data_IF_498641666960
#
_entry.id   IF_498641666960
#
_cell.length_a   1.000
_cell.length_b   1.000
_cell.length_c   1.000
_cell.angle_alpha   90.00
_cell.angle_beta   90.00
_cell.angle_gamma   90.00
#
_symmetry.space_group_name_H-M   'P 1'
#
loop_
_entity.id
_entity.type
_entity.pdbx_description
1 polymer ?
#
# COMPACT_ATOMS: atom_id res chain seq x y z
N UNK A 1 35.50 3.46 28.41
CA UNK A 1 33.73 4.12 28.46
C UNK A 1 33.15 3.40 27.12
N UNK A 2 32.61 2.01 27.06
CA UNK A 2 31.63 1.63 25.67
C UNK A 2 30.75 2.95 25.37
N UNK A 3 30.24 3.19 23.95
CA UNK A 3 29.79 4.30 23.87
C UNK A 3 28.83 3.00 23.46
N UNK A 4 27.42 4.42 24.70
CA UNK A 4 25.79 3.61 24.51
C UNK A 4 25.50 3.65 23.45
N UNK A 5 24.85 2.28 22.90
CA UNK A 5 24.42 2.22 21.68
C UNK A 5 23.18 3.04 21.93
N UNK A 6 22.85 3.28 20.41
CA UNK A 6 21.65 3.70 19.44
C UNK A 6 20.75 2.58 19.90
N UNK A 7 19.20 2.61 20.93
CA UNK A 7 18.24 1.89 20.93
C UNK A 7 17.42 2.08 19.78
N UNK A 8 17.01 1.14 18.84
CA UNK A 8 16.16 0.69 17.79
C UNK A 8 14.90 -0.23 18.59
N UNK A 9 13.40 -0.22 18.45
CA UNK A 9 12.65 -1.12 18.46
C UNK A 9 11.76 -0.84 17.05
N UNK A 10 11.58 -2.70 16.71
CA UNK A 10 10.50 -2.42 15.76
C UNK A 10 9.44 -3.31 16.01
N UNK A 11 8.03 -3.41 15.65
CA UNK A 11 7.10 -4.77 15.51
C UNK A 11 7.60 -5.47 14.98
N UNK A 12 7.11 -6.91 16.10
CA UNK A 12 7.46 -8.19 15.51
C UNK A 12 6.41 -8.45 14.30
N UNK A 13 7.05 -9.15 13.61
CA UNK A 13 6.98 -9.54 11.83
C UNK A 13 6.75 -8.76 10.85
N UNK A 14 7.83 -7.65 11.35
CA UNK A 14 8.46 -7.06 10.62
C UNK A 14 9.70 -7.54 9.70
N UNK A 15 9.51 -7.82 8.18
CA UNK A 15 9.86 -8.55 7.32
C UNK A 15 11.64 -8.53 7.58
N UNK A 16 12.43 -9.06 7.88
CA UNK A 16 14.09 -8.97 7.40
C UNK A 16 14.57 -7.90 8.36
N UNK A 17 13.55 -7.54 9.62
CA UNK A 17 14.23 -6.17 10.50
C UNK A 17 15.08 -6.82 11.39
N UNK A 18 15.02 -8.15 11.90
CA UNK A 18 16.61 -8.99 12.73
C UNK A 18 17.37 -9.00 12.41
N UNK A 19 17.77 -9.27 10.64
CA UNK A 19 19.06 -9.74 9.74
C UNK A 19 19.38 -8.48 9.32
N UNK A 20 18.47 -7.44 9.23
CA UNK A 20 18.89 -6.43 8.46
C UNK A 20 19.34 -5.62 9.35
N UNK A 21 18.33 -5.04 10.72
CA UNK A 21 18.89 -4.05 11.77
C UNK A 21 20.42 -4.66 12.45
N UNK A 22 20.28 -6.01 12.90
CA UNK A 22 21.60 -6.05 13.32
C UNK A 22 23.11 -5.97 12.90
N UNK A 23 22.64 -6.15 11.70
CA UNK A 23 23.77 -5.50 10.67
C UNK A 23 24.71 -4.37 10.94
N UNK A 24 24.11 -3.20 12.05
CA UNK A 24 24.47 -2.31 12.13
C UNK A 24 25.23 -2.47 13.55
N UNK A 25 26.83 -1.51 13.37
CA UNK A 25 27.46 -1.88 14.47
C UNK A 25 27.09 -1.05 15.92
N UNK A 26 26.23 0.38 15.35
CA UNK A 26 25.86 1.18 16.57
C UNK A 26 24.77 1.03 17.07
N UNK A 27 23.97 0.02 16.48
CA UNK A 27 22.63 0.18 17.23
C UNK A 27 22.62 -1.01 17.90
N UNK A 28 21.75 -1.05 18.95
CA UNK A 28 21.13 -1.94 19.82
C UNK A 28 19.36 -2.55 19.70
N UNK A 29 19.69 -3.29 18.97
CA UNK A 29 18.12 -3.65 18.27
C UNK A 29 17.16 -4.84 19.22
N UNK A 30 15.80 -4.35 19.15
CA UNK A 30 15.10 -4.73 19.38
C UNK A 30 13.77 -5.12 18.96
N UNK A 31 12.94 -5.99 19.39
CA UNK A 31 11.90 -6.60 18.95
C UNK A 31 10.41 -5.86 19.72
N UNK A 32 9.47 -5.50 19.70
CA UNK A 32 7.73 -5.13 20.11
C UNK A 32 6.73 -6.43 19.63
N UNK A 33 5.73 -6.38 21.01
CA UNK A 33 4.45 -6.90 20.01
C UNK A 33 3.63 -5.79 19.77
N UNK A 34 3.07 -5.99 18.15
CA UNK A 34 2.64 -4.72 17.68
C UNK A 34 1.73 -4.71 18.73
N UNK A 35 0.34 -4.64 20.12
CA UNK A 35 -0.17 -4.32 20.59
C UNK A 35 0.43 -3.52 21.77
N UNK A 36 2.19 -3.48 21.90
CA UNK A 36 2.24 -3.59 23.34
C UNK A 36 3.40 -2.10 23.11
N UNK A 37 2.93 -1.30 21.90
CA UNK A 37 4.00 0.04 21.50
C UNK A 37 3.99 1.30 22.98
N UNK A 38 3.22 1.23 23.63
CA UNK A 38 3.23 2.41 24.44
C UNK A 38 3.64 2.02 25.55
N UNK A 39 4.50 0.39 25.92
CA UNK A 39 4.80 -0.05 27.04
C UNK A 39 6.72 -0.12 26.67
N UNK A 40 6.53 0.66 25.66
CA UNK A 40 8.18 0.44 24.71
C UNK A 40 8.47 2.39 25.15
N UNK A 41 7.80 3.05 25.69
CA UNK A 41 8.07 4.26 26.00
C UNK A 41 9.09 4.34 27.15
N UNK A 42 8.85 3.17 28.35
CA UNK A 42 9.57 3.42 29.37
C UNK A 42 11.26 2.58 29.24
N UNK A 43 11.73 2.19 28.12
CA UNK A 43 12.92 1.78 27.67
C UNK A 43 13.82 2.55 26.88
N UNK A 44 13.08 3.93 27.16
CA UNK A 44 13.62 4.86 26.14
C UNK A 44 14.45 4.75 24.90
N UNK A 45 13.72 4.14 23.58
CA UNK A 45 13.70 3.94 22.81
C UNK A 45 14.61 5.38 21.62
N UNK A 46 15.64 5.56 20.94
CA UNK A 46 15.99 6.30 19.98
C UNK A 46 15.74 6.45 18.89
N UNK A 47 15.36 5.29 18.38
CA UNK A 47 14.42 4.95 17.36
C UNK A 47 13.42 3.58 17.51
N UNK A 48 12.09 4.30 16.85
CA UNK A 48 10.87 3.34 17.19
C UNK A 48 10.53 3.78 15.52
N UNK A 49 10.57 2.17 15.18
CA UNK A 49 10.03 1.71 13.94
C UNK A 49 8.69 1.35 14.67
N UNK A 50 7.31 1.93 13.51
CA UNK A 50 5.93 1.99 13.62
C UNK A 50 5.26 1.38 12.59
N UNK A 51 4.36 0.70 12.78
CA UNK A 51 3.29 0.37 11.88
C UNK A 51 2.31 1.71 11.37
N UNK A 52 1.78 1.34 10.22
CA UNK A 52 1.38 2.57 9.63
C UNK A 52 -0.37 2.79 10.66
N UNK A 53 -0.85 1.49 11.74
CA UNK A 53 -2.11 2.20 12.41
C UNK A 53 -1.07 3.55 13.85
N UNK A 54 0.29 3.33 14.15
CA UNK A 54 0.35 4.23 14.97
C UNK A 54 0.85 5.41 14.75
N UNK A 55 -0.06 5.90 15.00
CA UNK A 55 -0.83 7.73 14.45
C UNK A 55 0.65 9.03 15.48
N UNK A 56 1.51 8.87 14.12
CA UNK A 56 2.87 10.09 14.66
C UNK A 56 2.28 11.30 14.72
N UNK A 57 1.28 11.85 15.94
CA UNK A 57 0.70 12.99 16.12
C UNK A 57 1.07 13.63 17.49
N UNK A 58 0.37 14.66 18.31
CA UNK A 58 1.25 14.79 19.31
C UNK A 58 1.18 14.16 20.77
N UNK A 59 0.00 13.66 20.62
CA UNK A 59 -0.46 12.76 22.04
C UNK A 59 0.65 11.77 21.70
N UNK A 60 0.78 10.87 20.76
CA UNK A 60 1.87 9.82 20.96
C UNK A 60 3.43 9.95 20.77
N UNK A 61 3.45 11.10 20.02
CA UNK A 61 5.42 11.73 20.20
C UNK A 61 5.41 12.37 21.37
N UNK A 62 4.67 13.20 22.63
CA UNK A 62 4.97 13.22 23.96
C UNK A 62 5.03 11.85 24.34
N UNK A 63 4.30 11.07 24.50
CA UNK A 63 4.58 9.41 25.13
C UNK A 63 6.20 8.53 24.60
N UNK A 64 6.82 9.78 23.88
CA UNK A 64 8.36 8.85 23.47
C UNK A 64 9.30 10.06 23.65
N UNK A 65 9.42 11.06 24.55
CA UNK A 65 10.37 11.90 24.45
C UNK A 65 11.45 11.92 23.93
N UNK A 66 12.15 10.34 24.45
CA UNK A 66 13.80 9.98 24.00
C UNK A 66 14.07 9.84 23.03
N UNK A 67 12.70 9.33 21.78
CA UNK A 67 12.64 9.25 20.25
C UNK A 67 13.50 10.01 19.87
N UNK A 68 14.10 9.95 18.78
CA UNK A 68 14.69 11.03 17.55
C UNK A 68 13.74 10.83 16.39
N UNK A 69 13.97 9.43 16.24
CA UNK A 69 13.66 9.10 15.05
C UNK A 69 12.51 8.47 14.71
N UNK A 70 11.28 8.47 14.36
CA UNK A 70 10.31 7.43 13.98
C UNK A 70 10.23 7.32 12.84
N UNK A 71 10.26 6.28 12.50
CA UNK A 71 9.87 5.60 11.20
C UNK A 71 9.06 4.73 10.72
N UNK A 72 8.63 4.33 9.37
CA UNK A 72 7.88 2.81 8.77
C UNK A 72 8.43 2.30 7.56
N UNK A 73 8.22 0.87 7.48
CA UNK A 73 8.75 0.19 6.40
C UNK A 73 7.55 0.24 5.69
N UNK A 74 7.17 1.02 5.44
CA UNK A 74 5.49 0.99 4.50
C UNK A 74 6.07 2.28 3.86
N UNK A 75 5.23 2.60 2.52
CA UNK A 75 5.24 3.93 1.59
C UNK A 75 4.62 5.10 2.23
N UNK A 76 3.27 4.66 2.87
CA UNK A 76 2.26 5.63 2.84
C UNK A 76 2.79 6.36 4.35
N UNK A 77 2.05 8.04 3.82
CA UNK A 77 2.31 8.57 5.33
C UNK A 77 1.22 8.95 5.89
N UNK A 78 0.13 8.41 5.63
CA UNK A 78 -1.51 9.23 6.14
C UNK A 78 -1.61 9.47 7.74
N UNK A 79 -0.87 8.77 8.43
CA UNK A 79 -0.91 8.48 9.81
C UNK A 79 0.49 9.64 10.27
N UNK A 80 1.00 10.28 9.56
CA UNK A 80 1.79 11.32 10.07
C UNK A 80 1.43 12.51 10.00
N UNK A 81 1.69 13.54 11.23
CA UNK A 81 1.61 15.16 11.25
C UNK A 81 3.16 15.22 10.86
N UNK A 82 3.24 16.24 10.15
CA UNK A 82 4.89 16.17 9.61
C UNK A 82 5.11 17.64 10.70
N UNK A 83 3.88 18.31 10.62
CA UNK A 83 4.09 19.66 11.19
C UNK A 83 4.35 19.83 12.63
N UNK A 84 3.40 18.54 13.34
CA UNK A 84 3.70 18.00 14.71
C UNK A 84 5.40 17.08 14.99
N UNK A 85 5.41 17.24 13.92
CA UNK A 85 7.04 16.62 13.80
C UNK A 85 8.16 17.46 13.44
N UNK A 86 7.94 18.38 13.15
CA UNK A 86 8.90 19.73 12.98
C UNK A 86 8.88 20.15 14.43
N UNK A 87 8.25 20.97 15.22
CA UNK A 87 7.30 21.14 16.31
C UNK A 87 8.60 21.00 17.53
N UNK A 88 7.94 19.37 17.34
CA UNK A 88 9.30 18.43 18.30
C UNK A 88 10.67 18.09 17.67
N UNK A 89 10.92 18.86 16.90
CA UNK A 89 12.33 18.39 15.87
C UNK A 89 12.95 16.72 15.95
N UNK A 90 11.66 16.40 15.71
CA UNK A 90 12.11 14.68 15.41
C UNK A 90 11.61 14.50 13.55
N UNK A 91 12.90 13.27 13.43
CA UNK A 91 12.68 12.69 12.54
C UNK A 91 11.80 11.62 11.75
N UNK A 92 11.49 12.05 10.50
CA UNK A 92 10.17 10.37 10.11
C UNK A 92 11.06 10.20 8.74
N UNK A 93 10.97 8.75 8.71
CA UNK A 93 11.74 7.60 7.95
C UNK A 93 10.75 6.95 7.23
N UNK A 94 10.55 6.74 6.14
CA UNK A 94 9.93 5.99 5.01
C UNK A 94 10.17 5.40 4.11
N UNK A 95 9.75 3.99 3.36
CA UNK A 95 10.08 3.56 2.25
C UNK A 95 9.10 3.81 0.97
N UNK A 96 8.79 4.77 0.16
CA UNK A 96 8.63 5.48 -0.93
C UNK A 96 8.86 4.41 -1.65
N UNK A 97 7.54 3.87 -2.12
CA UNK A 97 7.53 2.75 -3.52
C UNK A 97 7.81 1.16 -3.48
N UNK A 98 8.42 0.99 -2.14
CA UNK A 98 8.97 -0.43 -1.20
C UNK A 98 8.04 -1.22 -2.20
N UNK A 99 6.96 -0.98 -2.22
CA UNK A 99 5.53 -1.88 -2.35
C UNK A 99 5.25 -1.97 -4.03
N UNK A 100 5.83 -0.69 -4.75
CA UNK A 100 5.16 -0.57 -5.95
C UNK A 100 5.04 -1.64 -7.13
N UNK A 101 6.28 -2.56 -7.04
CA UNK A 101 6.26 -3.97 -8.40
C UNK A 101 5.29 -4.67 -7.85
N UNK A 102 5.09 -4.72 -5.80
CA UNK A 102 4.07 -5.80 -5.96
C UNK A 102 2.43 -5.36 -6.26
N UNK A 103 1.75 -4.24 -6.03
CA UNK A 103 0.42 -3.82 -6.43
C UNK A 103 0.69 -3.77 -7.52
N UNK A 104 1.69 -3.31 -8.74
CA UNK A 104 1.67 -3.24 -10.18
C UNK A 104 1.35 -4.75 -10.21
N UNK A 105 1.95 -5.62 -10.39
CA UNK A 105 1.37 -7.20 -10.53
C UNK A 105 0.07 -7.35 -9.67
N UNK A 106 -0.64 -7.15 -8.60
CA UNK A 106 -1.82 -6.93 -8.19
C UNK A 106 -2.61 -6.49 -9.22
N UNK A 107 -2.28 -5.69 -9.95
CA UNK A 107 -3.54 -5.06 -10.69
C UNK A 107 -3.47 -5.87 -12.05
N UNK A 108 -2.21 -6.25 -12.79
CA UNK A 108 -2.09 -7.19 -13.82
C UNK A 108 -3.05 -8.53 -13.35
N UNK A 109 -2.67 -9.05 -12.07
CA UNK A 109 -3.46 -10.14 -11.74
C UNK A 109 -4.51 -10.79 -11.51
N UNK A 110 -5.11 -9.34 -11.62
CA UNK A 110 -6.43 -8.70 -11.19
C UNK A 110 -6.83 -8.51 -12.88
N UNK A 111 -6.70 -8.32 -13.51
CA UNK A 111 -6.77 -8.54 -15.25
C UNK A 111 -6.68 -9.51 -15.50
N UNK A 112 -5.76 -10.10 -15.42
CA UNK A 112 -6.01 -11.48 -15.89
C UNK A 112 -7.01 -12.80 -15.29
N UNK A 113 -7.45 -12.30 -14.91
CA UNK A 113 -8.83 -13.09 -13.59
C UNK A 113 -9.98 -12.84 -13.89
N UNK A 114 -10.07 -11.84 -15.27
CA UNK A 114 -11.24 -11.55 -16.11
C UNK A 114 -10.71 -11.14 -17.61
N UNK A 115 -10.02 -11.48 -17.72
CA UNK A 115 -8.99 -10.98 -19.86
C UNK A 115 -8.21 -12.45 -19.67
N UNK A 116 -7.91 -12.85 -20.95
CA UNK A 116 -6.51 -13.73 -20.91
C UNK A 116 -5.97 -12.17 -21.42
N UNK A 117 -4.66 -12.95 -22.12
CA UNK A 117 -3.44 -11.91 -22.40
C UNK A 117 -3.64 -10.91 -23.66
N UNK A 118 -4.68 -12.10 -24.63
CA UNK A 118 -4.71 -11.91 -26.03
C UNK A 118 -5.79 -10.90 -26.05
N UNK A 119 -6.37 -10.81 -25.48
CA UNK A 119 -7.92 -9.53 -24.88
C UNK A 119 -6.80 -8.23 -24.64
N UNK A 120 -6.37 -8.43 -23.55
CA UNK A 120 -5.90 -7.32 -23.09
C UNK A 120 -5.56 -6.77 -23.69
N UNK A 121 -4.24 -7.09 -24.88
CA UNK A 121 -4.04 -6.73 -26.09
C UNK A 121 -4.84 -5.74 -27.01
N UNK A 122 -6.17 -5.72 -26.69
CA UNK A 122 -7.31 -5.16 -27.57
C UNK A 122 -7.64 -4.04 -26.76
N UNK A 123 -7.36 -4.31 -25.33
CA UNK A 123 -8.43 -2.92 -24.65
C UNK A 123 -7.28 -1.89 -24.14
N UNK A 124 -7.67 -0.57 -24.26
CA UNK A 124 -6.87 0.71 -23.81
C UNK A 124 -7.09 1.24 -22.31
N UNK A 125 -5.57 0.91 -21.23
CA UNK A 125 -6.04 1.10 -19.94
C UNK A 125 -5.70 2.34 -19.92
N UNK A 126 -5.99 3.10 -18.98
CA UNK A 126 -5.79 4.40 -18.23
C UNK A 126 -5.49 4.50 -16.93
N UNK A 127 -4.37 4.74 -16.45
CA UNK A 127 -4.08 5.16 -15.55
C UNK A 127 -3.77 6.60 -14.86
N UNK A 128 -4.41 6.69 -13.84
CA UNK A 128 -4.63 8.13 -12.83
C UNK A 128 -3.40 8.01 -11.75
N UNK A 129 -2.40 8.91 -12.10
CA UNK A 129 -1.29 9.17 -11.11
C UNK A 129 -0.18 8.11 -11.61
N UNK A 130 0.65 8.40 -12.17
CA UNK A 130 2.25 8.30 -12.42
C UNK A 130 3.39 8.13 -11.60
N UNK A 131 3.43 8.07 -10.52
CA UNK A 131 4.33 7.75 -9.46
C UNK A 131 4.83 6.17 -9.12
N UNK A 132 5.01 5.71 -8.12
CA UNK A 132 6.36 5.18 -8.56
C UNK A 132 5.58 3.39 -8.88
N UNK A 133 4.18 2.94 -7.82
CA UNK A 133 3.09 2.36 -8.22
C UNK A 133 2.32 2.55 -10.16
N UNK A 134 2.18 3.57 -10.69
CA UNK A 134 1.66 4.02 -11.61
C UNK A 134 3.08 3.69 -12.96
N UNK A 135 3.92 4.03 -12.43
CA UNK A 135 5.08 3.70 -13.42
C UNK A 135 5.42 1.94 -13.55
N UNK A 136 5.43 1.36 -12.32
CA UNK A 136 5.16 0.05 -12.34
C UNK A 136 4.37 -0.73 -13.23
N UNK A 137 3.32 -0.37 -13.04
CA UNK A 137 2.13 -0.89 -13.84
C UNK A 137 2.14 -1.15 -15.15
N UNK A 138 2.70 0.42 -15.55
CA UNK A 138 2.96 1.23 -16.87
C UNK A 138 3.98 0.37 -17.74
N UNK A 139 5.04 0.21 -16.79
CA UNK A 139 5.89 -1.09 -17.37
C UNK A 139 5.83 -2.20 -17.70
N UNK A 140 5.05 -2.92 -16.80
CA UNK A 140 4.09 -4.62 -16.63
C UNK A 140 3.23 -4.25 -18.20
N UNK A 141 2.34 -3.52 -17.80
CA UNK A 141 1.31 -3.23 -19.32
C UNK A 141 2.04 -3.23 -21.13
N UNK A 142 2.96 -1.94 -21.04
CA UNK A 142 3.69 -1.90 -21.95
C UNK A 142 4.50 -3.07 -22.71
N UNK A 143 5.24 -3.99 -21.18
CA UNK A 143 6.07 -4.98 -21.82
C UNK A 143 5.11 -6.53 -22.51
N UNK A 144 4.03 -5.84 -22.28
CA UNK A 144 2.72 -7.25 -22.36
C UNK A 144 2.14 -7.00 -23.81
N UNK A 145 2.68 -5.76 -24.08
CA UNK A 145 2.12 -4.82 -25.48
C UNK A 145 0.46 -4.97 -25.16
N UNK A 146 0.22 -4.00 -24.05
CA UNK A 146 -1.02 -3.82 -23.71
C UNK A 146 -0.93 -2.38 -24.02
N UNK A 147 -1.98 -1.71 -24.67
CA UNK A 147 -2.08 -0.16 -25.09
C UNK A 147 -2.40 0.58 -23.74
N UNK A 148 -1.65 1.53 -23.49
CA UNK A 148 -1.28 2.16 -21.96
C UNK A 148 -1.05 3.40 -21.78
N UNK A 149 -2.51 4.33 -21.58
CA UNK A 149 -1.91 5.92 -21.38
C UNK A 149 -1.68 6.11 -19.79
N UNK A 150 -1.61 7.66 -19.13
CA UNK A 150 -1.67 8.19 -18.08
C UNK A 150 -1.75 9.45 -18.16
N UNK A 151 -2.63 9.41 -17.34
CA UNK A 151 -2.83 11.51 -16.71
C UNK A 151 -2.33 11.63 -15.53
N UNK A 152 -1.18 11.96 -15.55
CA UNK A 152 -0.65 13.08 -14.38
C UNK A 152 -0.32 14.07 -14.10
N UNK A 153 -0.91 15.36 -13.38
CA UNK A 153 -0.51 16.23 -13.18
C UNK A 153 0.45 17.39 -13.14
N UNK A 154 1.37 16.81 -12.30
CA UNK A 154 2.56 16.55 -12.40
C UNK A 154 3.87 16.19 -13.61
N UNK A 155 3.42 16.13 -14.54
CA UNK A 155 4.04 15.41 -15.88
C UNK A 155 3.00 16.44 -16.78
N UNK A 156 3.80 17.26 -17.19
CA UNK A 156 3.82 18.39 -18.39
C UNK A 156 4.01 17.94 -19.84
N UNK A 157 4.47 16.72 -20.19
CA UNK A 157 4.21 16.43 -21.91
C UNK A 157 3.92 15.28 -22.17
N UNK A 158 4.29 13.94 -20.94
CA UNK A 158 4.03 13.09 -21.06
C UNK A 158 2.60 12.77 -20.81
N UNK A 159 1.58 13.20 -19.90
CA UNK A 159 0.40 12.76 -19.41
C UNK A 159 -0.63 12.84 -20.80
N UNK A 160 -1.08 12.16 -20.70
CA UNK A 160 -2.33 12.34 -21.44
C UNK A 160 -3.49 13.20 -20.91
N UNK A 161 -4.34 13.82 -21.80
CA UNK A 161 -5.32 14.60 -21.21
C UNK A 161 -6.56 13.47 -20.27
N UNK A 162 -6.84 14.36 -19.40
CA UNK A 162 -7.58 13.22 -18.22
C UNK A 162 -8.99 12.53 -19.21
N UNK A 163 -9.73 13.15 -19.72
CA UNK A 163 -10.71 13.04 -20.47
C UNK A 163 -10.53 11.88 -21.26
N UNK A 164 -9.46 11.94 -21.83
CA UNK A 164 -9.00 10.80 -22.82
C UNK A 164 -8.16 9.73 -21.83
N UNK A 165 -7.73 9.55 -20.46
CA UNK A 165 -7.77 8.69 -19.36
C UNK A 165 -9.17 8.05 -19.25
N UNK A 166 -10.15 8.62 -19.15
CA UNK A 166 -11.04 8.35 -18.52
C UNK A 166 -12.08 7.51 -19.18
N UNK A 167 -12.06 7.59 -20.59
CA UNK A 167 -12.09 6.90 -21.53
C UNK A 167 -11.98 5.40 -21.84
N UNK A 168 -11.10 5.52 -21.06
CA UNK A 168 -10.44 3.96 -21.51
C UNK A 168 -11.10 2.80 -21.03
N UNK A 169 -10.77 1.58 -21.56
CA UNK A 169 -11.62 0.76 -20.83
C UNK A 169 -11.08 0.00 -19.53
N UNK A 170 -10.46 0.38 -19.04
CA UNK A 170 -9.74 -0.01 -17.84
C UNK A 170 -8.86 1.55 -17.40
N UNK A 171 -9.65 1.59 -15.91
CA UNK A 171 -9.22 2.62 -15.33
C UNK A 171 -8.52 1.96 -14.29
N UNK A 172 -7.16 2.37 -13.65
CA UNK A 172 -6.79 2.19 -12.33
C UNK A 172 -5.99 3.17 -11.93
N UNK A 173 -6.24 3.53 -10.56
CA UNK A 173 -5.93 4.85 -9.44
C UNK A 173 -4.86 4.28 -9.00
N UNK A 174 -3.65 4.90 -8.77
CA UNK A 174 -2.43 5.40 -8.34
C UNK A 174 -1.80 6.46 -7.85
N UNK A 175 -2.85 6.73 -6.95
CA UNK A 175 -2.42 8.37 -6.14
C UNK A 175 -2.36 8.70 -4.91
N UNK A 176 -1.57 9.32 -4.25
CA UNK A 176 -1.78 9.37 -2.74
C UNK A 176 -3.11 10.06 -2.52
N UNK A 177 -3.93 9.67 -0.84
CA UNK A 177 -4.63 10.48 -0.80
C UNK A 177 -4.26 11.79 0.29
N UNK A 178 -4.50 13.32 -0.77
CA UNK A 178 -3.85 14.42 -0.47
C UNK A 178 -5.41 15.42 -0.05
N UNK A 179 -5.47 15.87 1.23
CA UNK A 179 -6.80 17.17 1.19
C UNK A 179 -5.98 18.19 1.03
N UNK A 180 -4.92 18.45 0.58
CA UNK A 180 -4.51 19.78 0.45
C UNK A 180 -3.33 19.87 -0.55
N UNK A 181 -2.70 20.99 -1.04
CA UNK A 181 -2.28 20.84 -2.47
C UNK A 181 -2.19 21.12 -3.63
N UNK A 182 -2.00 21.56 -4.80
CA UNK A 182 -2.64 22.17 -6.06
C UNK A 182 -3.55 20.86 -6.63
N UNK A 183 -3.44 20.12 -6.40
CA UNK A 183 -4.00 18.65 -6.93
C UNK A 183 -4.46 17.75 -5.71
N UNK A 184 -5.22 18.35 -4.97
CA UNK A 184 -6.20 17.13 -4.03
C UNK A 184 -6.59 16.04 -4.46
N UNK A 185 -6.85 14.80 -3.80
CA UNK A 185 -7.11 13.32 -4.41
C UNK A 185 -8.31 13.32 -3.34
N UNK A 186 -8.57 13.51 -2.67
CA UNK A 186 -9.57 13.28 -1.20
C UNK A 186 -10.98 13.72 -2.14
N UNK A 187 -11.59 12.69 -2.39
CA UNK A 187 -13.07 12.33 -2.95
C UNK A 187 -13.07 13.40 -4.39
N UNK A 188 -11.57 12.90 -5.26
CA UNK A 188 -11.68 13.39 -6.66
C UNK A 188 -12.34 12.68 -7.63
N UNK A 189 -12.71 11.38 -7.09
CA UNK A 189 -13.49 10.39 -7.99
C UNK A 189 -15.24 10.76 -7.39
N UNK A 190 -16.19 11.57 -8.11
CA UNK A 190 -17.05 11.82 -7.52
C UNK A 190 -18.21 10.94 -8.38
N UNK A 191 -19.58 11.01 -8.12
CA UNK A 191 -20.43 10.31 -8.37
C UNK A 191 -20.34 10.58 -10.07
N UNK A 192 -21.03 11.46 -10.41
CA UNK A 192 -20.98 12.02 -12.01
C UNK A 192 -19.74 11.31 -12.75
N UNK A 193 -18.32 11.51 -12.48
CA UNK A 193 -17.60 10.61 -12.64
C UNK A 193 -17.97 8.71 -12.95
N UNK A 194 -18.30 8.75 -12.22
CA UNK A 194 -18.79 6.93 -12.23
C UNK A 194 -19.77 6.25 -12.97
N UNK A 195 -20.73 7.97 -12.81
CA UNK A 195 -21.94 7.84 -13.60
C UNK A 195 -21.90 7.67 -15.17
N UNK A 196 -20.33 8.59 -15.79
CA UNK A 196 -19.85 8.89 -17.05
C UNK A 196 -19.44 7.54 -17.64
N UNK A 197 -19.12 6.55 -16.64
CA UNK A 197 -18.06 5.23 -17.20
C UNK A 197 -19.28 4.62 -18.04
N UNK A 198 -18.04 3.84 -19.05
CA UNK A 198 -19.07 3.19 -19.92
C UNK A 198 -19.12 1.88 -19.67
N UNK A 199 -20.38 1.32 -20.02
CA UNK A 199 -20.55 -0.40 -19.69
C UNK A 199 -19.37 -1.39 -19.91
N UNK A 200 -18.88 -1.70 -19.11
CA UNK A 200 -18.09 -2.86 -19.36
C UNK A 200 -16.70 -2.36 -19.29
N UNK A 201 -16.58 -1.01 -18.07
CA UNK A 201 -15.37 -0.55 -17.85
C UNK A 201 -14.69 -1.60 -16.77
N UNK A 202 -13.84 -1.55 -16.97
CA UNK A 202 -12.96 -1.82 -15.50
C UNK A 202 -12.39 -1.39 -14.66
N UNK A 203 -13.06 -1.15 -13.30
CA UNK A 203 -12.49 0.22 -12.17
C UNK A 203 -11.53 -0.77 -11.24
N UNK A 204 -10.15 -0.03 -11.43
CA UNK A 204 -9.43 -0.44 -10.44
C UNK A 204 -9.01 0.23 -8.89
N UNK A 205 -9.04 0.43 -7.89
CA UNK A 205 -8.64 0.85 -7.02
C UNK A 205 -7.72 0.25 -5.87
N UNK A 206 -6.84 0.46 -5.76
CA UNK A 206 -5.09 -0.42 -5.01
C UNK A 206 -4.95 0.97 -4.01
N UNK A 207 -5.01 1.97 -4.57
CA UNK A 207 -4.30 3.03 -3.55
C UNK A 207 -4.69 3.45 -2.67
N UNK A 208 -5.79 4.62 -2.53
CA UNK A 208 -6.54 4.59 -1.08
C UNK A 208 -8.49 5.13 -1.18
N UNK A 209 -9.19 4.52 -0.37
CA UNK A 209 -10.67 4.44 -0.18
C UNK A 209 -11.43 6.09 -0.71
N UNK A 210 -10.12 6.72 0.51
CA UNK A 210 -11.27 8.20 0.07
C UNK A 210 -10.90 8.68 -0.53
N UNK A 211 -10.38 8.46 -1.89
CA UNK A 211 -10.09 8.80 -3.55
C UNK A 211 -11.30 9.15 -3.80
N UNK A 212 -12.51 8.24 -3.59
CA UNK A 212 -13.89 8.25 -3.86
C UNK A 212 -14.72 9.26 -3.20
N UNK A 213 -15.72 9.90 -3.25
CA UNK A 213 -16.55 10.53 -2.37
C UNK A 213 -17.60 9.22 -2.14
N UNK A 214 -18.14 9.32 -0.96
CA UNK A 214 -19.40 8.42 -0.47
C UNK A 214 -20.40 8.66 -1.38
N UNK A 215 -21.13 9.19 -2.06
CA UNK A 215 -21.84 9.23 -2.99
C UNK A 215 -20.99 8.51 -4.50
N UNK A 216 -19.81 8.60 -4.48
CA UNK A 216 -19.23 7.56 -5.61
C UNK A 216 -18.96 6.54 -5.67
N UNK A 217 -18.41 5.89 -4.50
CA UNK A 217 -18.46 4.66 -3.69
C UNK A 217 -20.13 4.05 -3.85
N UNK A 218 -20.99 4.86 -3.39
CA UNK A 218 -22.59 3.98 -3.68
C UNK A 218 -23.14 3.26 -5.05
N UNK A 219 -22.70 4.84 -5.97
CA UNK A 219 -22.75 4.56 -7.21
C UNK A 219 -22.39 3.39 -8.25
N UNK A 220 -20.54 3.11 -7.51
CA UNK A 220 -19.92 1.92 -8.41
C UNK A 220 -20.51 0.70 -7.69
N UNK A 221 -20.66 0.64 -6.49
CA UNK A 221 -21.34 -0.46 -6.03
C UNK A 221 -22.62 -1.14 -6.77
N UNK A 222 -23.36 0.27 -6.75
CA UNK A 222 -24.83 -0.27 -7.94
C UNK A 222 -24.76 -0.87 -9.25
N UNK A 223 -23.31 -0.48 -9.71
CA UNK A 223 -22.90 -0.11 -11.05
C UNK A 223 -22.64 -2.06 -11.71
N UNK A 224 -23.71 -2.90 -11.70
CA UNK A 224 -23.64 -4.39 -12.03
C UNK A 224 -22.79 -4.41 -13.58
N UNK A 225 -23.18 -3.65 -14.54
CA UNK A 225 -22.35 -3.19 -15.89
C UNK A 225 -20.82 -2.91 -15.69
N UNK A 226 -19.90 -2.85 -14.41
CA UNK A 226 -18.68 -2.63 -14.69
C UNK A 226 -18.27 -3.39 -13.58
N UNK A 227 -16.61 -3.89 -14.02
CA UNK A 227 -16.26 -5.00 -13.43
C UNK A 227 -15.16 -4.12 -12.47
N UNK A 228 -15.29 -4.29 -10.62
CA UNK A 228 -14.55 -3.83 -9.98
C UNK A 228 -13.22 -4.75 -9.69
N UNK A 229 -12.06 -3.66 -9.19
CA UNK A 229 -10.93 -4.22 -8.18
C UNK A 229 -10.68 -3.66 -7.69
N UNK A 230 -11.47 -3.82 -6.07
CA UNK A 230 -10.74 -3.37 -4.94
C UNK A 230 -10.24 -4.17 -3.79
N UNK A 231 -8.78 -3.15 -3.69
CA UNK A 231 -8.45 -3.42 -2.39
C UNK A 231 -8.35 -2.89 -1.13
N UNK A 232 -8.78 -1.32 -1.18
CA UNK A 232 -8.79 -0.54 -0.58
C UNK A 232 -10.25 0.42 0.00
N UNK A 233 -10.61 0.48 1.38
CA UNK A 233 -12.08 1.05 1.40
C UNK A 233 -11.76 2.36 2.32
N UNK A 234 -13.01 2.92 2.81
CA UNK A 234 -13.04 3.94 3.60
C UNK A 234 -14.29 3.99 4.00
N UNK A 235 -14.36 4.01 5.72
CA UNK A 235 -13.61 3.31 6.42
C UNK A 235 -12.68 1.98 6.13
N UNK A 236 -11.47 2.05 6.82
CA UNK A 236 -10.74 0.40 6.83
C UNK A 236 -10.81 -0.07 8.23
N UNK A 237 -11.12 -0.90 8.41
CA UNK A 237 -12.27 -2.16 7.62
C UNK A 237 -13.26 -1.51 7.69
N UNK A 238 -14.26 -1.71 5.98
CA UNK A 238 -15.74 -1.10 6.11
C UNK A 238 -16.62 -1.28 7.62
N UNK A 239 -17.64 -0.55 7.76
CA UNK A 239 -18.20 -0.80 8.59
C UNK A 239 -19.47 -2.21 8.66
N UNK A 240 -20.15 -2.96 9.53
CA UNK A 240 -20.53 -4.33 9.07
C UNK A 240 -21.54 -4.28 8.15
N UNK A 241 -22.40 -2.70 8.16
CA UNK A 241 -23.27 -2.84 7.09
C UNK A 241 -22.76 -2.77 5.67
N UNK A 242 -21.68 -1.72 5.56
CA UNK A 242 -20.79 -1.94 4.39
C UNK A 242 -20.66 -3.42 3.52
N UNK A 243 -19.63 -4.15 4.94
CA UNK A 243 -18.91 -4.69 4.44
C UNK A 243 -20.27 -5.99 3.87
N UNK A 244 -21.58 -6.41 4.38
CA UNK A 244 -22.68 -7.43 3.99
C UNK A 244 -22.95 -6.39 2.71
N UNK A 245 -22.58 -4.84 1.85
CA UNK A 245 -23.46 -4.59 0.64
C UNK A 245 -22.13 -5.13 0.20
N UNK A 246 -21.17 -5.14 0.44
CA UNK A 246 -19.87 -5.34 -0.48
C UNK A 246 -19.93 -6.78 -0.39
N UNK A 247 -19.95 -7.95 0.08
CA UNK A 247 -20.11 -9.46 0.21
C UNK A 247 -20.79 -9.65 -0.95
N UNK A 248 -22.53 -9.03 -1.50
CA UNK A 248 -23.13 -9.15 -2.40
C UNK A 248 -22.64 -8.38 -3.75
N UNK A 249 -21.85 -7.44 -3.55
CA UNK A 249 -21.44 -7.26 -5.17
C UNK A 249 -21.32 -7.99 -5.70
N UNK A 250 -21.97 -7.75 -7.15
CA UNK A 250 -21.58 -8.47 -8.47
C UNK A 250 -20.40 -8.01 -9.37
N UNK A 251 -19.51 -9.09 -10.26
CA UNK A 251 -18.40 -8.65 -10.78
C UNK A 251 -17.40 -7.67 -10.84
N UNK A 252 -16.84 -8.29 -9.49
CA UNK A 252 -15.49 -7.25 -8.74
C UNK A 252 -14.90 -8.94 -8.00
N UNK A 253 -13.71 -7.89 -7.06
CA UNK A 253 -12.69 -8.43 -6.68
C UNK A 253 -12.34 -7.59 -5.46
N UNK A 254 -12.21 -8.20 -4.37
CA UNK A 254 -12.43 -7.43 -3.11
C UNK A 254 -11.43 -7.53 -2.41
N UNK A 255 -10.53 -7.34 -1.59
CA UNK A 255 -9.46 -7.73 -1.13
C UNK A 255 -8.75 -6.93 0.15
N UNK A 256 -8.68 -7.32 1.36
CA UNK A 256 -8.24 -7.05 2.53
C UNK A 256 -6.72 -6.01 2.59
N UNK A 257 -6.98 -4.81 1.49
CA UNK A 257 -5.61 -4.13 1.30
C UNK A 257 -4.28 -4.64 1.62
N UNK A 258 -4.16 -5.69 0.60
CA UNK A 258 -3.11 -6.69 0.41
C UNK A 258 -1.81 -6.49 -0.99
N UNK A 259 -2.49 -5.85 -1.60
CA UNK A 259 -2.11 -5.51 -2.72
C UNK A 259 -0.74 -5.29 -3.11
N UNK A 260 -0.26 -4.84 -1.57
CA UNK A 260 1.32 -4.38 -1.41
C UNK A 260 2.17 -5.61 -1.17
N UNK A 261 1.51 -6.83 -0.63
CA UNK A 261 1.98 -7.65 0.26
C UNK A 261 3.00 -8.54 -0.10
N UNK A 262 3.97 -8.65 -0.89
CA UNK A 262 4.55 -9.79 -1.38
C UNK A 262 6.29 -9.65 -0.84
N UNK A 263 6.69 -10.37 -0.61
CA UNK A 263 8.17 -11.39 -0.35
C UNK A 263 9.03 -9.50 -0.41
N UNK A 264 9.52 -9.63 -1.81
CA UNK A 264 10.18 -7.97 -2.11
C UNK A 264 9.10 -6.95 -1.66
N UNK A 265 8.33 -6.46 -1.52
CA UNK A 265 7.41 -5.51 -1.27
C UNK A 265 7.96 -5.16 0.37
N UNK A 266 7.76 -6.17 1.35
CA UNK A 266 8.13 -6.02 2.37
C UNK A 266 9.51 -6.07 2.82
N UNK A 267 10.11 -6.55 1.89
CA UNK A 267 11.47 -6.64 2.60
C UNK A 267 12.25 -5.36 2.20
N UNK A 268 11.74 -4.96 0.83
CA UNK A 268 12.66 -3.69 0.28
C UNK A 268 12.23 -2.29 1.47
N UNK A 269 10.82 -2.68 2.08
CA UNK A 269 10.41 -1.07 3.02
C UNK A 269 11.33 -1.53 4.27
N UNK A 270 11.87 -2.29 4.48
CA UNK A 270 12.39 -2.49 5.74
C UNK A 270 13.79 -2.18 5.66
N UNK A 271 14.69 -2.48 3.95
CA UNK A 271 15.70 -2.25 3.70
C UNK A 271 16.17 -0.95 2.97
N UNK A 272 14.76 0.18 2.33
CA UNK A 272 15.01 1.45 2.36
C UNK A 272 15.07 2.25 3.72
N UNK A 273 14.58 1.80 4.71
CA UNK A 273 14.80 2.68 6.22
C UNK A 273 16.32 2.21 6.51
N UNK A 274 16.68 1.07 6.64
CA UNK A 274 17.94 0.60 7.13
C UNK A 274 18.99 1.90 6.28
N UNK A 275 18.88 1.34 4.70
CA UNK A 275 19.49 2.54 3.96
C UNK A 275 20.30 3.95 4.89
N UNK A 276 18.76 4.56 4.51
CA UNK A 276 18.21 5.69 5.38
C UNK A 276 19.33 5.93 6.39
N UNK A 277 18.95 5.29 7.78
CA UNK A 277 19.82 4.99 8.97
C UNK A 277 21.21 4.63 8.82
N UNK A 278 21.65 3.83 8.04
CA UNK A 278 23.23 3.69 7.89
C UNK A 278 23.65 5.05 7.36
N UNK A 279 23.12 5.89 6.39
CA UNK A 279 23.71 7.40 6.16
C UNK A 279 23.83 8.21 7.13
N UNK A 280 22.55 8.44 7.86
CA UNK A 280 22.22 8.84 9.47
C UNK A 280 23.24 8.81 10.31
N UNK A 281 23.87 7.64 10.88
CA UNK A 281 24.11 6.71 11.94
C UNK A 281 26.37 6.72 11.16
N UNK A 282 26.04 7.15 9.82
CA UNK A 282 27.55 6.64 9.59
C UNK A 282 28.16 5.89 9.93
N UNK A 283 27.23 4.78 9.43
CA UNK A 283 27.52 2.96 9.88
C UNK A 283 27.73 2.58 8.88
N UNK A 284 28.71 1.58 8.40
CA UNK A 284 28.93 0.44 7.20
C UNK A 284 27.78 0.42 6.57
N UNK A 285 28.27 -0.04 5.24
CA UNK A 285 27.64 -0.17 4.30
C UNK A 285 26.67 -1.73 4.34
N UNK A 286 25.30 -1.41 4.14
CA UNK A 286 24.37 -2.88 4.35
C UNK A 286 24.74 -3.93 3.29
N UNK A 287 24.65 -4.92 3.81
CA UNK A 287 24.93 -6.06 2.81
C UNK A 287 24.03 -6.04 1.96
N UNK A 288 24.48 -6.60 0.89
CA UNK A 288 23.15 -6.42 -0.83
C UNK A 288 22.08 -6.52 -0.49
N UNK A 289 21.08 -6.24 -1.19
CA UNK A 289 19.16 -6.61 -0.63
C UNK A 289 19.01 -8.17 -0.84
N UNK A 290 19.62 -8.66 -2.12
CA UNK A 290 19.50 -10.45 -2.76
C UNK A 290 19.80 -11.24 -1.33
N UNK A 291 20.99 -10.34 -0.21
CA UNK A 291 21.19 -11.53 0.84
C UNK A 291 20.19 -11.93 1.82
N UNK A 292 19.07 -11.18 1.49
CA UNK A 292 18.23 -11.00 2.80
C UNK A 292 16.93 -11.19 1.86
N UNK A 293 16.81 -12.30 0.73
CA UNK A 293 15.74 -12.44 0.27
C UNK A 293 15.80 -14.03 -0.31
N UNK A 294 14.44 -14.69 0.59
CA UNK A 294 14.41 -15.98 0.67
C UNK A 294 14.10 -16.43 -1.05
N UNK A 295 14.51 -17.50 -0.86
CA UNK A 295 14.60 -18.38 -2.23
C UNK A 295 13.44 -19.29 -2.61
N UNK A 296 13.06 -19.79 -1.41
CA UNK A 296 11.69 -20.20 -1.12
C UNK A 296 10.16 -19.81 -1.00
N UNK A 297 9.45 -20.00 -1.58
CA UNK A 297 7.28 -19.35 -1.51
C UNK A 297 6.45 -20.01 -2.34
N UNK A 298 5.53 -19.93 -1.76
CA UNK A 298 4.53 -20.31 -3.11
C UNK A 298 4.29 -18.92 -4.01
N UNK A 299 4.71 -19.60 -5.76
CA UNK A 299 3.71 -19.15 -6.54
C UNK A 299 2.52 -18.90 -6.22
N UNK A 300 1.67 -17.32 -6.39
CA UNK A 300 0.29 -17.69 -6.51
C UNK A 300 -0.15 -16.87 -7.27
N UNK A 301 -1.29 -17.82 -8.72
CA UNK A 301 -1.62 -17.30 -9.57
C UNK A 301 -3.29 -16.45 -9.39
N UNK A 302 -3.49 -16.34 -10.56
CA UNK A 302 -4.87 -15.09 -10.59
C UNK A 302 -5.87 -15.78 -9.75
N UNK A 303 -6.18 -17.16 -9.45
CA UNK A 303 -7.08 -17.90 -8.92
C UNK A 303 -6.97 -17.84 -7.61
N UNK A 304 -6.03 -16.89 -7.15
CA UNK A 304 -5.55 -16.60 -5.68
C UNK A 304 -5.92 -15.53 -5.18
N UNK A 305 -6.25 -14.41 -6.13
CA UNK A 305 -7.09 -13.36 -5.97
C UNK A 305 -8.92 -13.86 -5.79
N UNK A 306 -9.40 -14.45 -6.66
CA UNK A 306 -10.53 -15.08 -6.43
C UNK A 306 -10.94 -15.66 -4.75
N UNK A 307 -9.78 -16.44 -4.53
CA UNK A 307 -9.98 -16.77 -2.92
C UNK A 307 -9.79 -16.41 -2.11
N UNK A 308 -8.78 -15.57 -1.81
CA UNK A 308 -9.09 -13.86 -0.99
C UNK A 308 -10.01 -13.22 -1.04
N UNK A 309 -10.79 -12.66 -2.07
CA UNK A 309 -12.00 -12.03 -2.47
C UNK A 309 -13.25 -13.34 -1.66
N UNK A 310 -12.99 -14.58 -1.92
CA UNK A 310 -13.99 -15.37 -1.78
C UNK A 310 -14.43 -15.18 0.08
N UNK A 311 -13.25 -15.79 0.61
CA UNK A 311 -12.89 -15.55 1.71
C UNK A 311 -13.21 -14.35 3.07
N UNK A 312 -13.06 -13.29 1.97
CA UNK A 312 -13.37 -11.84 2.84
C UNK A 312 -14.92 -11.60 2.67
N UNK A 313 -15.44 -11.96 1.31
CA UNK A 313 -17.28 -12.21 1.50
C UNK A 313 -18.06 -12.91 2.10
N UNK A 314 -17.82 -13.89 2.29
CA UNK A 314 -17.96 -15.39 3.70
C UNK A 314 -17.37 -14.68 5.20
N UNK A 315 -16.51 -14.16 5.30
CA UNK A 315 -16.08 -13.48 6.66
C UNK A 315 -17.60 -12.51 6.93
N UNK A 316 -17.76 -11.49 5.77
CA UNK A 316 -18.43 -9.70 5.75
C UNK A 316 -20.05 -10.63 5.71
N UNK A 317 -20.43 -11.55 5.49
CA UNK A 317 -21.50 -12.22 5.35
C UNK A 317 -21.48 -13.04 6.93
N UNK A 318 -21.04 -13.37 7.42
CA UNK A 318 -21.05 -13.99 8.68
C UNK A 318 -21.14 -13.32 9.74
N UNK A 319 -21.00 -11.87 9.69
CA UNK A 319 -20.72 -10.90 10.51
C UNK A 319 -19.16 -10.84 11.14
N UNK A 320 -18.43 -11.60 10.57
CA UNK A 320 -16.96 -11.28 10.78
C UNK A 320 -16.54 -9.80 10.63
N UNK A 321 -16.25 -8.89 11.61
CA UNK A 321 -15.69 -7.72 11.32
C UNK A 321 -14.30 -7.23 11.64
N UNK A 322 -13.87 -8.77 12.32
CA UNK A 322 -12.50 -8.70 12.55
C UNK A 322 -11.07 -9.62 11.38
N UNK A 323 -11.68 -10.03 10.62
CA UNK A 323 -11.70 -10.52 9.50
C UNK A 323 -10.73 -10.08 7.95
N UNK A 324 -11.14 -8.98 8.02
CA UNK A 324 -10.29 -7.48 7.08
C UNK A 324 -8.99 -7.60 7.93
N UNK A 325 -8.87 -7.40 9.15
CA UNK A 325 -7.68 -6.71 10.24
C UNK A 325 -6.46 -8.31 10.19
N UNK A 326 -7.70 -9.19 10.78
CA UNK A 326 -7.23 -10.24 11.01
C UNK A 326 -6.08 -11.26 9.29
N UNK A 327 -6.86 -11.15 8.67
CA UNK A 327 -5.69 -11.46 7.03
C UNK A 327 -5.27 -10.62 7.26
N UNK A 328 -5.16 -9.11 7.20
CA UNK A 328 -4.10 -8.51 6.69
C UNK A 328 -2.65 -8.98 7.81
N UNK A 329 -3.05 -8.95 8.87
CA UNK A 329 -2.00 -9.60 10.37
C UNK A 329 -1.41 -10.59 9.45
N UNK A 330 -2.11 -11.79 9.29
CA UNK A 330 -1.39 -13.16 8.91
C UNK A 330 -1.52 -13.74 7.45
N UNK A 331 -1.23 -12.55 6.70
CA UNK A 331 -1.43 -12.56 5.20
C UNK A 331 -0.42 -13.22 4.65
N UNK A 332 -0.08 -14.80 4.18
CA UNK A 332 1.22 -15.19 3.86
C UNK A 332 1.70 -14.25 2.74
N UNK A 333 3.55 -14.31 3.25
CA UNK A 333 4.03 -13.51 2.35
C UNK A 333 3.67 -14.18 1.09
N UNK A 334 3.33 -13.70 0.09
CA UNK A 334 3.45 -13.97 -1.45
C UNK A 334 4.74 -14.08 -2.24
N UNK A 335 5.32 -14.83 -3.29
CA UNK A 335 6.37 -14.32 -4.11
C UNK A 335 5.96 -13.42 -4.98
N UNK A 336 6.91 -12.55 -5.49
CA UNK A 336 7.14 -11.83 -7.04
C UNK A 336 6.65 -12.60 -7.95
N UNK A 337 5.25 -12.04 -8.70
CA UNK A 337 5.62 -13.20 -10.06
C UNK A 337 6.35 -13.07 -11.23
N UNK A 338 7.12 -11.70 -11.35
CA UNK A 338 7.83 -11.29 -11.85
C UNK A 338 7.53 -11.20 -13.31
N UNK A 339 6.44 -10.36 -13.43
CA UNK A 339 5.91 -9.98 -14.89
C UNK A 339 6.93 -8.80 -15.37
#
# INVERSE_FOLDING_TARGET
>A
VGLKKTILYYPEGTTGAKEIFSSFEKLEVRSYPNDRIKEISKEEPTILIANTRFQVNRDNIQQFPTVKIFATVSSGTDHVDFNILKEFRKIFLNAPGCNAGSVAEYCFTGLLSRFEESELKRLKVGLIGHGHTGKEFYKILISKGVNCIFYDPFYKTESSPLNEVLDASVLSFHVPLTKDGPEPTFQFVSASLIDSLKPGTVFINTSRGGILSQEAFDRLIARNDIFKILDVFDPEPPASEMGRKLAEMKHSILTPHIAGYSQLGRIVGTYRVAEKLSILYRDKPLPSLKSFLQTSGEFKTSTFLKEEDRLLREAWRNGDTNYFEKRRNTYPIRLDWGF
#
